data_IF_032567952683
#
_entry.id   IF_032567952683
#
_cell.length_a   1.000
_cell.length_b   1.000
_cell.length_c   1.000
_cell.angle_alpha   90.00
_cell.angle_beta   90.00
_cell.angle_gamma   90.00
#
_symmetry.space_group_name_H-M   'P 1'
#
loop_
_entity.id
_entity.type
_entity.pdbx_description
1 polymer ?
#
# COMPACT_ATOMS: atom_id res chain seq x y z
N UNK A 1 8.02 30.59 1.68
CA UNK A 1 8.22 31.67 1.99
C UNK A 1 7.00 33.05 2.56
N UNK A 2 6.27 32.74 1.75
CA UNK A 2 4.62 33.70 2.67
C UNK A 2 4.66 33.00 3.70
N UNK A 3 4.15 32.25 3.98
CA UNK A 3 3.50 31.81 5.43
C UNK A 3 5.03 31.72 6.53
N UNK A 4 6.19 31.92 6.13
CA UNK A 4 7.10 31.93 7.49
C UNK A 4 7.20 33.69 7.27
N UNK A 5 7.11 34.39 6.64
CA UNK A 5 7.02 35.84 6.47
C UNK A 5 5.91 36.75 7.57
N UNK A 6 4.43 35.89 6.87
CA UNK A 6 3.28 36.11 7.65
C UNK A 6 3.56 36.07 9.33
N UNK A 7 4.03 34.64 9.52
CA UNK A 7 4.24 34.57 11.24
C UNK A 7 5.06 35.00 11.46
N UNK A 8 6.16 35.33 11.41
CA UNK A 8 6.91 36.63 11.90
C UNK A 8 6.34 38.15 12.00
N UNK A 9 5.74 38.68 10.97
CA UNK A 9 5.00 39.68 11.19
C UNK A 9 4.17 39.46 12.45
N UNK A 10 3.35 38.42 13.01
CA UNK A 10 2.62 37.95 13.64
C UNK A 10 2.92 38.38 15.15
N UNK A 11 4.31 37.85 14.68
CA UNK A 11 5.07 37.60 16.22
C UNK A 11 5.74 39.03 16.76
N UNK A 12 5.87 39.45 15.20
CA UNK A 12 6.45 41.01 15.95
C UNK A 12 5.24 42.00 16.28
N UNK A 13 3.98 42.06 15.69
CA UNK A 13 2.90 42.51 16.44
C UNK A 13 2.57 42.03 18.23
N UNK A 14 2.12 40.37 17.93
CA UNK A 14 1.63 40.06 19.27
C UNK A 14 1.78 38.63 18.75
N UNK A 15 3.44 38.30 20.32
CA UNK A 15 4.29 37.18 20.15
C UNK A 15 3.54 36.22 20.52
N UNK A 16 2.38 36.52 21.96
CA UNK A 16 2.05 35.35 22.44
C UNK A 16 0.57 34.95 21.33
N UNK A 17 0.06 35.60 20.77
CA UNK A 17 -0.64 34.89 19.75
C UNK A 17 0.29 34.30 18.53
N UNK A 18 1.30 34.41 18.15
CA UNK A 18 2.19 33.13 17.26
C UNK A 18 2.82 32.22 18.31
N UNK A 19 3.35 32.30 19.49
CA UNK A 19 3.82 31.22 20.14
C UNK A 19 2.39 30.15 19.83
N UNK A 20 1.31 30.83 20.36
CA UNK A 20 -0.35 29.88 20.40
C UNK A 20 0.09 29.11 18.78
N UNK A 21 -0.07 29.87 18.02
CA UNK A 21 -0.59 29.62 16.32
C UNK A 21 0.80 28.57 16.02
N UNK A 22 1.88 28.59 16.60
CA UNK A 22 3.11 27.89 16.46
C UNK A 22 2.81 26.28 17.01
N UNK A 23 2.48 26.53 18.48
CA UNK A 23 2.02 25.18 19.07
C UNK A 23 0.74 24.20 18.06
N UNK A 24 -0.27 25.14 17.85
CA UNK A 24 -1.37 24.36 17.23
C UNK A 24 -0.93 24.16 15.56
N UNK A 25 -0.08 24.81 15.24
CA UNK A 25 0.33 24.12 13.39
C UNK A 25 1.29 22.66 13.98
N UNK A 26 2.08 22.54 15.04
CA UNK A 26 3.35 21.78 15.65
C UNK A 26 2.04 20.81 16.11
N UNK A 27 1.35 20.66 16.77
CA UNK A 27 0.34 20.04 16.70
C UNK A 27 0.03 19.29 16.14
N UNK A 28 -0.67 20.06 15.18
CA UNK A 28 -2.02 19.86 14.07
C UNK A 28 -1.09 18.85 13.02
N UNK A 29 0.35 19.21 13.17
CA UNK A 29 1.14 18.70 12.21
C UNK A 29 1.60 16.98 12.95
N UNK A 30 1.89 16.72 13.92
CA UNK A 30 2.50 15.96 14.60
C UNK A 30 0.99 14.93 14.35
N UNK A 31 -0.11 15.13 14.62
CA UNK A 31 -1.19 14.26 14.60
C UNK A 31 -1.43 14.19 13.35
N UNK A 32 -1.04 14.60 11.97
CA UNK A 32 -1.03 14.32 10.71
C UNK A 32 -0.30 13.59 10.80
N UNK A 33 0.77 13.33 11.31
CA UNK A 33 1.81 12.26 11.06
C UNK A 33 1.69 10.91 11.37
N UNK A 34 1.03 11.19 12.67
CA UNK A 34 0.91 10.16 13.75
C UNK A 34 -0.42 9.21 13.30
N UNK A 35 -1.63 10.01 12.52
CA UNK A 35 -2.89 9.25 11.84
C UNK A 35 -2.35 8.88 10.56
N UNK A 36 -1.58 9.93 9.61
CA UNK A 36 -1.46 9.55 8.59
C UNK A 36 -0.63 7.86 8.48
N UNK A 37 -1.41 6.73 7.78
CA UNK A 37 -1.15 5.31 7.95
C UNK A 37 0.29 5.27 6.86
N UNK A 38 0.52 4.16 6.50
CA UNK A 38 1.72 3.37 6.22
C UNK A 38 1.45 4.21 4.68
N UNK A 39 2.76 4.69 4.44
CA UNK A 39 3.25 5.71 3.22
C UNK A 39 2.80 4.52 1.88
N UNK A 40 3.41 3.37 1.96
CA UNK A 40 3.62 2.21 0.82
C UNK A 40 2.92 1.09 1.31
N UNK A 41 1.90 1.09 1.23
CA UNK A 41 1.06 -0.29 0.91
C UNK A 41 1.79 -1.52 0.07
N UNK A 42 1.93 -0.98 -1.05
CA UNK A 42 2.86 -2.39 -1.53
C UNK A 42 3.94 -2.76 -0.63
N UNK A 43 4.59 -2.17 -0.34
CA UNK A 43 5.68 -2.62 1.09
C UNK A 43 4.96 -3.57 2.40
N UNK A 44 4.00 -2.75 2.38
CA UNK A 44 3.57 -3.37 3.83
C UNK A 44 2.91 -4.53 3.17
N UNK A 45 2.13 -4.79 2.46
CA UNK A 45 1.38 -6.04 1.67
C UNK A 45 2.60 -7.43 1.39
N UNK A 46 3.80 -6.41 0.52
CA UNK A 46 5.02 -7.59 0.52
C UNK A 46 5.51 -7.88 1.86
N UNK A 47 5.45 -7.27 2.95
CA UNK A 47 6.23 -7.52 4.38
C UNK A 47 5.33 -8.44 4.73
N UNK A 48 4.11 -8.19 4.55
CA UNK A 48 3.18 -9.17 5.24
C UNK A 48 2.73 -10.85 4.65
N UNK A 49 3.05 -10.63 2.87
CA UNK A 49 3.04 -11.90 2.57
C UNK A 49 4.60 -12.58 3.03
N UNK A 50 5.47 -12.13 3.27
CA UNK A 50 7.04 -12.49 3.45
C UNK A 50 7.05 -13.09 4.84
N UNK A 51 6.07 -12.31 5.96
CA UNK A 51 5.98 -13.22 7.36
C UNK A 51 5.24 -14.08 7.44
N UNK A 52 4.30 -14.19 6.82
CA UNK A 52 3.25 -15.51 6.67
C UNK A 52 3.25 -16.93 6.30
N UNK A 53 3.75 -16.50 4.82
CA UNK A 53 4.63 -17.23 3.92
C UNK A 53 5.02 -18.97 4.36
N UNK A 54 4.94 -19.59 4.00
CA UNK A 54 6.15 -20.99 3.84
C UNK A 54 7.11 -20.90 3.22
N UNK A 55 8.02 -21.41 3.11
CA UNK A 55 9.21 -21.01 1.93
C UNK A 55 8.69 -22.17 0.65
N UNK A 56 8.00 -22.74 0.78
CA UNK A 56 7.61 -23.83 -0.18
C UNK A 56 6.19 -22.79 -0.85
N UNK A 57 5.69 -22.02 -0.38
CA UNK A 57 4.27 -21.04 -1.13
C UNK A 57 5.24 -20.26 -1.89
N UNK A 58 4.68 -19.96 -3.26
CA UNK A 58 4.99 -19.01 -3.99
C UNK A 58 3.92 -17.94 -3.51
N UNK A 59 3.94 -16.75 -3.77
CA UNK A 59 3.28 -15.32 -4.45
C UNK A 59 3.65 -15.02 -5.51
N UNK A 60 2.55 -14.14 -5.81
CA UNK A 60 2.45 -12.96 -7.05
C UNK A 60 2.35 -11.51 -6.91
N UNK A 61 2.24 -10.86 -7.85
CA UNK A 61 1.60 -9.30 -7.55
C UNK A 61 0.50 -9.72 -8.91
N UNK A 62 -0.77 -8.52 -8.68
CA UNK A 62 -1.43 -8.25 -9.64
C UNK A 62 -1.70 -6.67 -9.98
N UNK A 63 -1.61 -6.03 -10.80
CA UNK A 63 -2.47 -4.30 -11.36
C UNK A 63 -1.24 -3.66 -11.78
N UNK A 64 -0.13 -3.54 -11.56
CA UNK A 64 0.88 -2.41 -12.06
C UNK A 64 1.09 -3.23 -13.19
N UNK A 65 1.72 -1.88 -14.26
CA UNK A 65 2.17 -2.59 -15.60
C UNK A 65 3.45 -2.68 -15.39
N UNK A 66 4.44 -1.95 -14.46
CA UNK A 66 5.76 -1.90 -13.84
C UNK A 66 5.52 -3.01 -12.33
N UNK A 67 6.73 -3.55 -12.77
CA UNK A 67 7.30 -4.41 -11.03
C UNK A 67 7.54 -3.85 -10.02
N UNK A 68 7.04 -3.02 -9.45
CA UNK A 68 7.46 -1.90 -8.05
C UNK A 68 7.73 -2.96 -7.16
N UNK A 69 6.72 -3.60 -6.92
CA UNK A 69 6.47 -4.69 -5.77
C UNK A 69 8.08 -5.31 -6.03
N UNK A 70 8.16 -6.07 -6.38
CA UNK A 70 9.87 -6.59 -6.80
C UNK A 70 11.30 -5.62 -5.36
N UNK A 71 10.40 -4.07 -5.75
CA UNK A 71 11.55 -3.44 -4.89
C UNK A 71 11.36 -3.81 -3.13
N UNK A 72 10.53 -4.20 -2.91
CA UNK A 72 10.17 -5.01 -1.80
C UNK A 72 10.49 -6.79 -1.35
N UNK A 73 9.95 -7.05 -2.68
CA UNK A 73 9.96 -8.37 -2.49
C UNK A 73 11.38 -9.02 -2.03
N UNK A 74 12.17 -8.74 -3.40
CA UNK A 74 13.67 -9.25 -3.29
C UNK A 74 14.47 -8.94 -1.98
N UNK A 75 14.67 -7.99 -1.46
CA UNK A 75 15.11 -7.76 0.01
C UNK A 75 14.41 -8.67 1.01
N UNK A 76 13.56 -8.85 0.90
CA UNK A 76 12.71 -10.10 2.01
C UNK A 76 12.95 -11.70 1.19
N UNK A 77 14.00 -12.06 0.32
CA UNK A 77 14.04 -13.24 -0.30
C UNK A 77 12.41 -13.74 -0.87
N UNK A 78 11.38 -13.04 -1.41
CA UNK A 78 10.19 -13.77 -1.66
C UNK A 78 10.72 -12.97 -3.56
N UNK A 79 10.55 -14.55 -3.77
CA UNK A 79 9.68 -14.80 -5.27
C UNK A 79 8.58 -14.43 -5.80
N UNK A 80 8.17 -12.95 -5.79
CA UNK A 80 7.06 -12.49 -6.35
C UNK A 80 6.67 -11.71 -7.89
N UNK A 81 6.72 -12.83 -8.45
CA UNK A 81 6.51 -12.28 -10.44
C UNK A 81 4.96 -11.75 -10.32
N UNK A 82 4.98 -10.31 -11.68
CA UNK A 82 3.82 -10.01 -11.83
C UNK A 82 3.23 -10.77 -12.45
N UNK A 83 1.91 -10.40 -12.62
CA UNK A 83 1.11 -10.97 -13.57
C UNK A 83 0.88 -10.29 -15.21
N UNK A 84 2.17 -9.72 -15.31
CA UNK A 84 1.84 -8.41 -16.32
C UNK A 84 1.07 -7.38 -16.36
N UNK A 85 0.41 -6.35 -17.17
CA UNK A 85 -0.21 -5.04 -17.00
C UNK A 85 -1.88 -5.54 -17.02
N UNK A 86 -2.23 -4.99 -15.65
CA UNK A 86 -3.53 -5.10 -15.00
C UNK A 86 -3.89 -6.90 -14.95
N UNK A 87 -2.81 -7.42 -14.43
CA UNK A 87 -3.10 -9.03 -14.67
C UNK A 87 -3.49 -10.20 -16.08
N UNK A 88 -3.10 -9.08 -16.90
CA UNK A 88 -3.17 -9.97 -18.42
C UNK A 88 -2.41 -11.80 -18.18
N UNK A 89 -1.96 -12.09 -17.35
CA UNK A 89 -0.94 -13.31 -17.62
C UNK A 89 -1.42 -13.48 -16.26
N UNK A 90 -2.64 -13.31 -15.27
CA UNK A 90 -3.26 -13.85 -14.50
C UNK A 90 -3.27 -15.83 -14.26
N UNK A 91 -3.55 -15.93 -15.93
CA UNK A 91 -4.02 -17.47 -15.81
C UNK A 91 -2.79 -18.40 -15.72
N UNK A 92 -1.68 -17.74 -15.46
CA UNK A 92 -0.54 -18.28 -15.78
C UNK A 92 -0.20 -18.72 -14.01
N UNK A 93 -0.58 -18.14 -13.10
CA UNK A 93 -0.01 -18.16 -11.51
C UNK A 93 -1.33 -18.70 -11.21
N UNK A 94 -2.72 -19.22 -11.36
CA UNK A 94 -3.97 -19.36 -11.12
C UNK A 94 -3.83 -20.66 -11.04
N UNK A 95 -2.51 -21.43 -12.27
CA UNK A 95 -2.11 -22.93 -12.77
C UNK A 95 -0.95 -23.33 -11.95
N UNK A 96 -0.22 -22.49 -11.31
CA UNK A 96 0.90 -22.98 -10.65
C UNK A 96 0.12 -23.27 -9.16
N UNK A 97 0.15 -24.43 -8.83
CA UNK A 97 0.18 -25.13 -7.16
C UNK A 97 0.45 -24.55 -6.14
N UNK A 98 1.54 -24.23 -6.66
CA UNK A 98 2.59 -23.70 -5.86
C UNK A 98 2.29 -21.93 -5.12
N UNK A 99 1.81 -21.32 -6.23
CA UNK A 99 1.40 -19.78 -5.86
C UNK A 99 0.12 -19.64 -4.88
N UNK A 100 0.48 -19.91 -3.71
CA UNK A 100 -0.50 -19.75 -2.80
C UNK A 100 -0.70 -18.43 -2.23
N UNK A 101 0.09 -17.09 -2.73
CA UNK A 101 -0.47 -15.48 -1.69
C UNK A 101 -0.84 -14.82 -3.46
N UNK A 102 -1.37 -14.00 -3.21
CA UNK A 102 -1.42 -13.04 -4.49
C UNK A 102 -1.76 -11.42 -3.73
N UNK A 103 -0.87 -10.60 -4.24
CA UNK A 103 -0.87 -9.51 -4.14
C UNK A 103 -1.84 -8.60 -4.87
N UNK A 104 -3.16 -8.18 -5.12
CA UNK A 104 -3.71 -7.29 -5.88
C UNK A 104 -3.91 -5.91 -5.50
N UNK A 105 -3.35 -5.13 -6.65
CA UNK A 105 -3.43 -3.82 -6.17
C UNK A 105 -5.36 -3.18 -6.96
N UNK A 106 -5.67 -2.08 -6.41
CA UNK A 106 -6.62 -1.35 -7.02
C UNK A 106 -8.01 -2.42 -7.06
N UNK A 107 -8.29 -3.51 -6.15
CA UNK A 107 -8.62 -4.10 -5.98
C UNK A 107 -10.94 -3.89 -6.81
N UNK A 108 -10.63 -2.36 -6.51
CA UNK A 108 -11.84 -1.83 -6.81
C UNK A 108 -12.12 -1.88 -8.31
N UNK A 109 -11.14 -1.28 -8.68
CA UNK A 109 -10.78 -0.82 -9.99
C UNK A 109 -10.51 -2.70 -11.14
N UNK A 110 -9.80 -3.43 -10.66
CA UNK A 110 -9.25 -4.97 -11.34
C UNK A 110 -10.45 -5.57 -10.59
N UNK A 111 -11.72 -5.35 -11.30
CA UNK A 111 -12.72 -6.53 -10.59
C UNK A 111 -12.38 -7.74 -10.75
N UNK A 112 -12.51 -7.85 -12.13
CA UNK A 112 -12.16 -8.74 -13.03
C UNK A 112 -11.45 -10.38 -12.98
N UNK A 113 -10.19 -9.73 -11.82
CA UNK A 113 -8.93 -10.13 -11.26
C UNK A 113 -9.04 -10.20 -10.36
N UNK A 114 -10.11 -9.84 -9.47
CA UNK A 114 -10.48 -10.18 -8.29
C UNK A 114 -11.57 -11.05 -7.83
N UNK A 115 -12.03 -11.53 -9.75
CA UNK A 115 -13.51 -12.36 -9.56
C UNK A 115 -12.25 -13.96 -9.71
N UNK A 116 -11.53 -13.59 -10.50
CA UNK A 116 -11.14 -14.78 -11.17
C UNK A 116 -9.80 -15.32 -9.97
N UNK A 117 -9.12 -14.51 -9.19
CA UNK A 117 -8.96 -14.85 -7.94
C UNK A 117 -9.71 -15.71 -7.00
N UNK A 118 -10.88 -15.32 -6.96
CA UNK A 118 -11.91 -15.78 -5.92
C UNK A 118 -12.20 -17.27 -6.77
N UNK A 119 -12.72 -17.09 -7.63
CA UNK A 119 -12.77 -18.00 -8.27
C UNK A 119 -12.03 -19.25 -8.34
N UNK A 120 -10.68 -19.01 -8.39
CA UNK A 120 -9.65 -19.65 -8.13
C UNK A 120 -9.24 -20.14 -6.41
N UNK A 121 -10.39 -19.92 -5.88
CA UNK A 121 -10.05 -20.44 -4.51
C UNK A 121 -9.43 -19.41 -3.60
N UNK A 122 -8.72 -18.09 -3.85
CA UNK A 122 -8.02 -17.08 -3.45
C UNK A 122 -9.20 -16.33 -2.40
N UNK A 123 -9.01 -16.39 -1.21
CA UNK A 123 -9.70 -15.44 0.10
C UNK A 123 -8.68 -14.61 1.00
N UNK A 124 -9.08 -13.24 1.26
CA UNK A 124 -8.55 -12.41 1.19
C UNK A 124 -8.71 -12.66 3.12
N UNK A 125 -7.05 -12.43 3.11
CA UNK A 125 -5.83 -12.89 4.12
C UNK A 125 -5.97 -11.20 4.98
N UNK A 126 -5.61 -10.46 4.53
CA UNK A 126 -5.08 -8.81 4.81
C UNK A 126 -5.97 -7.92 3.85
N UNK A 127 -6.10 -6.45 3.92
CA UNK A 127 -6.29 -5.30 3.78
C UNK A 127 -5.64 -4.41 3.78
N UNK A 128 -5.15 -3.46 2.93
CA UNK A 128 -4.03 -2.32 3.29
C UNK A 128 -4.66 -1.13 2.29
N UNK A 129 -5.31 0.13 3.01
CA UNK A 129 -6.02 1.33 2.54
C UNK A 129 -5.46 2.21 1.68
N UNK A 130 -5.87 2.30 0.70
CA UNK A 130 -4.83 3.64 -0.31
C UNK A 130 -5.23 4.68 1.09
N UNK A 131 -4.48 5.41 1.06
CA UNK A 131 -4.31 6.87 1.61
C UNK A 131 -4.02 7.72 0.52
N UNK A 132 -3.17 7.96 -0.55
CA UNK A 132 -2.94 9.13 -1.67
C UNK A 132 -3.83 9.48 -2.51
N UNK A 133 -4.82 8.47 -2.60
CA UNK A 133 -6.09 8.39 -3.59
C UNK A 133 -7.61 7.96 -3.21
N UNK A 134 -7.24 8.84 -1.38
CA UNK A 134 -8.94 8.44 -1.22
C UNK A 134 -9.59 7.52 -1.10
N UNK A 135 -8.92 6.08 -1.01
CA UNK A 135 -8.77 4.74 -0.65
C UNK A 135 -9.09 3.96 -1.91
N UNK A 136 -8.58 4.87 -3.13
CA UNK A 136 -7.99 4.18 -4.39
C UNK A 136 -6.88 3.89 -4.66
N UNK A 137 -6.00 3.77 -4.09
CA UNK A 137 -5.01 2.59 -3.96
C UNK A 137 -4.34 1.60 -3.15
N UNK A 138 -6.07 1.10 -2.81
CA UNK A 138 -6.17 0.06 -2.25
C UNK A 138 -5.50 -1.31 -2.80
N UNK A 139 -4.66 -1.88 -1.30
CA UNK A 139 -4.51 -3.29 -1.92
C UNK A 139 -4.85 -4.05 -0.95
N UNK A 140 -5.00 -5.51 -1.41
CA UNK A 140 -5.67 -7.07 -0.72
C UNK A 140 -4.25 -7.55 -1.13
N UNK A 141 -4.14 -8.55 0.09
CA UNK A 141 -3.61 -9.52 0.29
C UNK A 141 -4.57 -11.17 0.04
N UNK A 142 -4.33 -11.79 -0.68
CA UNK A 142 -5.50 -12.98 -0.83
C UNK A 142 -4.45 -14.37 -0.73
N UNK A 143 -5.17 -15.57 0.08
CA UNK A 143 -4.43 -16.31 0.31
C UNK A 143 -5.45 -17.96 -0.63
N UNK A 144 -4.84 -18.73 -1.24
CA UNK A 144 -5.56 -20.35 -1.95
C UNK A 144 -5.39 -20.74 -0.60
N UNK A 145 -6.93 -21.69 -0.19
CA UNK A 145 -7.05 -22.12 0.18
C UNK A 145 -7.52 -24.09 -0.29
#
# INVERSE_FOLDING_TARGET
LLLAAGFLEINDRTPRAARVIALLVASAWIASLATLGPRQQIREAVMYVASHRTPTEGAFAVGLPDDVHQWYAVPLGVDMPGSGPYGTALQQHLHDPTAAWAVLLYPRTLTAAADQLREAGFVEEARFPGWIDAGGGEIIVLRRR
#
